data_IF_347723728823
#
_entry.id   IF_347723728823
#
_cell.length_a   1.000
_cell.length_b   1.000
_cell.length_c   1.000
_cell.angle_alpha   90.00
_cell.angle_beta   90.00
_cell.angle_gamma   90.00
#
_symmetry.space_group_name_H-M   'P 1'
#
loop_
_entity.id
_entity.type
_entity.pdbx_description
1 polymer ?
#
# COMPACT_ATOMS: atom_id res chain seq x y z
N UNK A 1 4.40 -60.48 -12.21
CA UNK A 1 5.31 -60.31 -11.02
C UNK A 1 6.31 -59.13 -11.48
N UNK A 2 5.51 -57.88 -12.02
CA UNK A 2 7.03 -56.58 -12.59
C UNK A 2 5.99 -55.57 -12.55
N UNK A 3 5.13 -55.57 -11.29
CA UNK A 3 4.32 -54.09 -11.02
C UNK A 3 5.19 -53.31 -10.49
N UNK A 4 4.57 -51.53 -10.54
CA UNK A 4 5.21 -50.27 -9.63
C UNK A 4 6.42 -50.16 -10.02
N UNK A 5 6.69 -49.10 -11.24
CA UNK A 5 7.14 -48.14 -11.20
C UNK A 5 7.12 -47.16 -12.08
N UNK A 6 6.63 -46.76 -12.70
CA UNK A 6 6.15 -45.36 -13.67
C UNK A 6 4.82 -45.06 -13.74
N UNK A 7 4.17 -45.02 -12.49
CA UNK A 7 3.15 -44.54 -12.54
C UNK A 7 3.12 -42.63 -12.31
N UNK A 8 2.93 -42.18 -13.21
CA UNK A 8 3.27 -40.97 -13.60
C UNK A 8 2.94 -39.91 -12.35
N UNK A 9 4.54 -39.33 -12.11
CA UNK A 9 4.57 -37.73 -10.98
C UNK A 9 4.13 -36.48 -12.26
N UNK A 10 2.97 -36.72 -12.84
CA UNK A 10 2.84 -35.43 -13.63
C UNK A 10 1.76 -35.13 -12.67
N UNK A 11 2.59 -33.62 -12.20
CA UNK A 11 1.62 -32.64 -11.27
C UNK A 11 0.42 -32.44 -11.97
N UNK A 12 -0.57 -32.50 -11.52
CA UNK A 12 -2.12 -31.84 -11.50
C UNK A 12 -2.00 -30.63 -10.60
N UNK A 13 -1.47 -29.26 -11.65
CA UNK A 13 -1.69 -28.14 -11.38
C UNK A 13 -3.41 -28.16 -11.32
N UNK A 14 -3.88 -28.29 -10.25
CA UNK A 14 -5.00 -28.54 -9.74
C UNK A 14 -6.01 -27.21 -9.94
N UNK A 15 -6.43 -27.30 -10.79
CA UNK A 15 -7.85 -25.59 -11.57
C UNK A 15 -8.57 -25.55 -10.21
N UNK A 16 -8.05 -24.26 -9.38
CA UNK A 16 -9.00 -24.06 -8.12
C UNK A 16 -9.66 -23.06 -8.92
N UNK A 17 -10.96 -23.22 -7.89
CA UNK A 17 -12.12 -22.59 -8.23
C UNK A 17 -11.94 -20.97 -7.73
N UNK A 18 -12.51 -20.17 -8.37
CA UNK A 18 -12.41 -18.54 -7.41
C UNK A 18 -12.68 -18.71 -6.24
N UNK A 19 -13.83 -19.26 -5.44
CA UNK A 19 -13.94 -19.32 -3.98
C UNK A 19 -12.72 -20.02 -3.31
N UNK A 20 -12.26 -21.36 -4.08
CA UNK A 20 -11.29 -22.09 -2.80
C UNK A 20 -9.99 -21.17 -3.12
N UNK A 21 -9.53 -19.91 -4.29
CA UNK A 21 -8.68 -18.79 -4.31
C UNK A 21 -9.01 -18.19 -3.13
N UNK A 22 -10.11 -17.54 -3.00
CA UNK A 22 -10.54 -16.45 -1.84
C UNK A 22 -10.38 -17.04 -0.51
N UNK A 23 -10.38 -18.14 -0.15
CA UNK A 23 -10.13 -19.09 0.60
C UNK A 23 -8.76 -19.58 1.19
N UNK A 24 -8.24 -19.26 0.14
CA UNK A 24 -6.56 -19.60 0.66
C UNK A 24 -5.93 -18.40 1.59
N UNK A 25 -5.31 -19.44 2.28
CA UNK A 25 -4.32 -18.86 3.14
C UNK A 25 -3.19 -17.68 2.77
N UNK A 26 -3.23 -18.05 1.35
CA UNK A 26 -2.18 -17.03 0.33
C UNK A 26 -2.71 -15.92 0.06
N UNK A 27 -3.85 -15.68 -0.06
CA UNK A 27 -5.21 -14.58 -0.61
C UNK A 27 -5.22 -13.60 0.79
N UNK A 28 -5.67 -14.21 1.99
CA UNK A 28 -5.45 -13.80 3.24
C UNK A 28 -4.06 -12.93 3.32
N UNK A 29 -3.13 -13.77 3.56
CA UNK A 29 -2.25 -13.39 3.76
C UNK A 29 -1.69 -12.13 2.86
N UNK A 30 -1.98 -11.68 1.67
CA UNK A 30 -1.82 -10.72 0.40
C UNK A 30 -2.95 -9.33 0.85
N UNK A 31 -3.69 -9.89 1.56
CA UNK A 31 -5.02 -8.87 2.05
C UNK A 31 -4.43 -8.46 2.81
N UNK A 32 -3.68 -8.98 3.98
CA UNK A 32 -3.27 -8.55 5.21
C UNK A 32 -2.32 -7.71 4.68
N UNK A 33 -1.59 -8.08 4.59
CA UNK A 33 0.01 -6.99 4.00
C UNK A 33 -0.43 -5.63 3.74
N UNK A 34 -1.61 -5.90 2.68
CA UNK A 34 -1.99 -4.64 1.82
C UNK A 34 -2.94 -3.97 2.75
N UNK A 35 -3.23 -3.96 3.64
CA UNK A 35 -4.30 -3.41 4.83
C UNK A 35 -3.24 -3.03 5.84
N UNK A 36 -2.19 -3.70 6.32
CA UNK A 36 -0.95 -3.17 7.26
C UNK A 36 -0.31 -2.20 6.81
N UNK A 37 -0.23 -1.72 5.35
CA UNK A 37 0.96 -0.85 4.07
C UNK A 37 0.11 0.32 4.46
N UNK A 38 -1.45 0.37 3.77
CA UNK A 38 -2.06 0.67 3.62
C UNK A 38 -2.72 2.17 5.07
N UNK A 39 -2.93 0.83 6.47
CA UNK A 39 -3.35 1.39 7.18
C UNK A 39 -1.85 2.55 8.51
N UNK A 40 -0.85 1.91 7.54
CA UNK A 40 0.38 2.79 8.32
C UNK A 40 0.62 4.08 7.54
N UNK A 41 0.41 3.95 5.99
CA UNK A 41 -0.04 5.77 5.46
C UNK A 41 -0.72 6.01 5.58
N UNK A 42 -2.00 5.53 6.14
CA UNK A 42 -3.10 6.76 6.47
C UNK A 42 -3.20 7.15 7.65
N UNK A 43 -2.68 6.48 8.53
CA UNK A 43 -2.38 7.32 10.16
C UNK A 43 -0.93 8.04 9.68
N UNK A 44 0.02 8.13 8.80
CA UNK A 44 0.95 9.23 8.18
C UNK A 44 0.13 10.27 7.83
N UNK A 45 -0.50 9.88 6.64
CA UNK A 45 -1.11 11.10 6.40
C UNK A 45 -2.24 12.15 7.23
N UNK A 46 -2.53 11.01 8.04
CA UNK A 46 -3.14 11.91 9.10
C UNK A 46 -2.65 12.44 10.38
N UNK A 47 -1.44 12.41 10.59
CA UNK A 47 -0.35 13.35 11.27
C UNK A 47 0.14 13.98 10.33
N UNK A 48 0.37 14.01 9.41
CA UNK A 48 1.09 15.44 8.79
C UNK A 48 -0.41 16.55 7.98
N UNK A 49 -1.76 16.08 7.83
CA UNK A 49 -2.71 16.48 7.99
C UNK A 49 -3.46 17.43 8.98
N UNK A 50 -3.73 16.60 10.08
CA UNK A 50 -4.09 16.86 11.24
C UNK A 50 -2.86 17.78 12.16
N UNK A 51 -1.88 17.53 11.94
CA UNK A 51 -0.57 18.12 12.22
C UNK A 51 -0.89 19.04 11.96
N UNK A 52 -0.24 19.48 10.70
CA UNK A 52 -0.68 21.17 9.93
C UNK A 52 -1.81 21.74 10.26
N UNK A 53 -3.06 21.60 10.48
CA UNK A 53 -4.40 22.03 10.66
C UNK A 53 -4.29 22.57 12.20
N UNK A 54 -3.73 21.46 13.37
CA UNK A 54 -3.59 22.05 14.65
C UNK A 54 -2.56 23.03 14.52
N UNK A 55 -1.40 23.24 13.91
CA UNK A 55 -0.47 24.19 13.78
C UNK A 55 -1.03 25.76 14.02
N UNK A 56 -2.48 25.79 12.43
CA UNK A 56 -3.05 26.65 12.06
C UNK A 56 -4.09 27.33 12.98
N UNK A 57 -4.64 26.56 13.77
CA UNK A 57 -5.30 26.84 14.52
C UNK A 57 -5.12 27.20 16.04
N UNK A 58 -3.47 26.32 16.64
CA UNK A 58 -3.47 26.75 18.02
C UNK A 58 -2.43 28.33 17.76
N UNK A 59 -1.44 28.04 16.75
CA UNK A 59 -0.10 29.23 16.41
C UNK A 59 -0.57 30.24 15.23
N UNK A 60 -1.53 31.02 15.73
CA UNK A 60 -1.46 31.81 14.06
C UNK A 60 -0.71 32.80 13.96
N UNK A 61 0.00 33.24 15.13
CA UNK A 61 1.07 34.11 15.28
C UNK A 61 2.33 33.33 14.43
N UNK A 62 2.58 32.60 14.52
CA UNK A 62 3.56 31.46 13.87
C UNK A 62 3.21 31.17 12.76
N UNK A 63 2.17 30.83 12.58
CA UNK A 63 1.51 31.18 10.90
C UNK A 63 1.86 32.43 9.94
N UNK A 64 1.55 33.06 10.49
CA UNK A 64 1.48 34.85 10.21
C UNK A 64 2.71 35.12 9.77
N UNK A 65 3.84 34.89 10.61
CA UNK A 65 4.95 35.01 10.32
C UNK A 65 5.66 35.36 8.98
N UNK A 66 6.00 36.61 8.42
CA UNK A 66 5.86 37.00 7.16
C UNK A 66 7.68 36.20 6.96
N UNK A 67 7.50 35.91 5.76
CA UNK A 67 9.09 35.00 4.96
C UNK A 67 9.02 35.96 3.97
N UNK A 68 10.08 36.88 4.02
CA UNK A 68 10.19 37.68 3.34
C UNK A 68 9.08 39.27 2.83
N UNK A 69 8.97 39.84 1.83
CA UNK A 69 7.96 41.07 1.88
C UNK A 69 6.12 40.85 2.22
N UNK A 70 6.04 39.21 1.95
CA UNK A 70 4.52 39.54 1.16
C UNK A 70 4.30 37.45 1.19
N UNK A 71 5.12 36.84 1.38
CA UNK A 71 4.63 35.61 1.99
C UNK A 71 4.68 35.34 3.71
N UNK A 72 3.57 34.66 3.62
CA UNK A 72 3.53 33.66 5.33
C UNK A 72 4.28 32.50 5.24
N UNK A 73 4.97 32.05 6.46
CA UNK A 73 5.16 30.96 6.75
C UNK A 73 3.79 29.55 6.37
N UNK A 74 2.72 29.88 6.45
CA UNK A 74 1.89 29.08 6.16
C UNK A 74 1.70 28.03 4.42
N UNK A 75 2.60 29.54 3.50
CA UNK A 75 2.25 28.90 1.96
C UNK A 75 3.54 27.68 1.94
N UNK A 76 4.95 28.00 2.83
CA UNK A 76 5.80 26.87 2.37
C UNK A 76 5.24 25.68 3.32
N UNK A 77 4.74 26.07 4.50
CA UNK A 77 4.33 24.57 5.17
C UNK A 77 3.48 23.94 4.37
N UNK A 78 2.53 24.94 4.27
CA UNK A 78 1.41 23.95 2.95
C UNK A 78 1.63 23.26 2.35
N UNK A 79 2.59 23.86 1.12
CA UNK A 79 3.27 23.03 -0.09
C UNK A 79 4.33 22.19 0.49
N UNK A 80 5.05 22.08 2.02
CA UNK A 80 5.95 20.51 2.31
C UNK A 80 4.57 19.84 2.25
N UNK A 81 3.32 20.18 3.49
CA UNK A 81 2.24 19.22 3.08
C UNK A 81 1.97 18.22 1.94
N UNK A 82 2.06 19.05 1.01
CA UNK A 82 1.39 18.93 -0.31
C UNK A 82 2.53 17.68 -0.90
N UNK A 83 3.74 18.33 -1.03
CA UNK A 83 4.81 17.03 -1.45
C UNK A 83 4.87 16.14 -0.41
N UNK A 84 5.05 15.79 1.01
CA UNK A 84 4.19 15.32 1.56
C UNK A 84 3.51 13.82 1.81
N UNK A 85 2.12 14.41 1.01
CA UNK A 85 0.94 13.75 0.90
C UNK A 85 1.64 12.98 -0.73
N UNK A 86 2.05 13.60 -1.32
CA UNK A 86 3.04 13.10 -2.85
C UNK A 86 3.70 12.07 -2.87
N UNK A 87 4.55 12.21 -1.55
CA UNK A 87 5.64 10.73 -1.34
C UNK A 87 5.08 9.87 -0.58
N UNK A 88 4.31 9.99 0.27
CA UNK A 88 3.42 8.70 0.81
C UNK A 88 2.45 7.69 -0.68
N UNK A 89 2.10 8.81 -1.46
CA UNK A 89 1.82 8.38 -2.79
C UNK A 89 2.76 7.02 -3.44
N UNK A 90 3.49 8.09 -3.74
CA UNK A 90 4.84 7.77 -4.45
C UNK A 90 5.29 6.33 -3.82
N UNK A 91 5.27 6.80 -2.71
CA UNK A 91 6.23 5.12 -1.70
C UNK A 91 4.90 4.13 -1.94
N UNK A 92 3.96 4.85 -1.54
CA UNK A 92 2.17 3.61 -1.64
C UNK A 92 2.46 2.69 -3.50
N UNK A 93 2.91 3.15 -3.95
CA UNK A 93 2.52 2.96 -5.76
C UNK A 93 4.18 1.55 -5.65
N UNK A 94 5.20 2.65 -5.18
CA UNK A 94 6.14 1.66 -5.49
C UNK A 94 6.55 0.50 -4.58
N UNK A 95 5.88 0.60 -3.62
CA UNK A 95 6.00 -0.83 -2.47
C UNK A 95 4.82 -1.92 -3.08
N UNK A 96 3.74 -0.99 -3.70
CA UNK A 96 2.48 -2.10 -4.42
C UNK A 96 3.43 -3.12 -5.65
N UNK A 97 3.33 -1.76 -6.29
CA UNK A 97 4.22 -2.29 -7.31
C UNK A 97 5.62 -3.86 -7.57
N UNK A 98 5.99 -3.56 -6.10
CA UNK A 98 7.40 -4.73 -6.38
C UNK A 98 7.10 -5.39 -5.22
N UNK A 99 5.97 -5.62 -4.17
CA UNK A 99 5.57 -6.49 -3.29
C UNK A 99 4.49 -6.86 -3.52
N UNK A 100 2.93 -6.58 -4.01
CA UNK A 100 1.87 -6.71 -3.99
C UNK A 100 1.49 -7.59 -5.44
N UNK A 101 1.89 -6.24 -6.32
CA UNK A 101 1.80 -7.65 -7.93
C UNK A 101 2.14 -8.26 -8.30
N UNK A 102 3.21 -8.67 -7.73
CA UNK A 102 3.72 -9.87 -8.05
C UNK A 102 2.98 -10.75 -7.67
N UNK A 103 2.39 -11.12 -6.18
CA UNK A 103 2.17 -12.07 -5.48
C UNK A 103 0.09 -12.15 -6.00
N UNK A 104 -0.04 -10.83 -6.41
CA UNK A 104 -1.44 -10.91 -7.09
C UNK A 104 -1.22 -11.61 -8.72
N UNK A 105 -0.20 -11.59 -8.81
CA UNK A 105 -0.18 -12.28 -10.43
C UNK A 105 0.12 -13.78 -10.27
N UNK A 106 0.77 -14.10 -9.58
CA UNK A 106 1.67 -15.29 -8.92
C UNK A 106 -0.41 -16.09 -8.65
N UNK A 107 -1.33 -15.74 -7.84
CA UNK A 107 -2.55 -15.79 -7.34
C UNK A 107 -3.41 -16.22 -8.69
N UNK A 108 -3.27 -14.83 -9.80
CA UNK A 108 -4.14 -15.27 -11.13
C UNK A 108 -3.66 -16.28 -12.19
N UNK A 109 -2.53 -16.34 -12.11
CA UNK A 109 -2.06 -17.57 -12.45
C UNK A 109 -2.66 -18.63 -12.64
N UNK A 110 -3.26 -19.47 -11.05
CA UNK A 110 -3.70 -20.54 -10.84
C UNK A 110 -5.51 -20.14 -11.26
N UNK A 111 -5.77 -19.38 -11.99
CA UNK A 111 -7.02 -19.25 -12.24
C UNK A 111 -7.37 -19.58 -14.06
N UNK A 112 -6.02 -19.37 -14.05
CA UNK A 112 -6.19 -18.91 -15.84
C UNK A 112 -6.32 -20.48 -16.53
N UNK A 113 -7.27 -20.52 -17.65
CA UNK A 113 -7.61 -21.80 -18.12
C UNK A 113 -6.32 -22.21 -19.56
#
# INVERSE_FOLDING_TARGET
MAEAARSGSSTEKGHKSSLQVLDSPDFKALVKKRWSVSMVLLALLFVGYYGFILLLATNKAFVTQKVGEVTTLAIPLGVAVIIFAWLLTAYYVGWANKSYDPEVERLKSQLKR
#
